data_IF_593869738870
#
_entry.id   IF_593869738870
#
_cell.length_a   1.000
_cell.length_b   1.000
_cell.length_c   1.000
_cell.angle_alpha   90.00
_cell.angle_beta   90.00
_cell.angle_gamma   90.00
#
_symmetry.space_group_name_H-M   'P 1'
#
loop_
_entity.id
_entity.type
_entity.pdbx_description
1 polymer ?
#
# COMPACT_ATOMS: atom_id res chain seq x y z
N UNK A 1 30.78 -1.00 -28.97
CA UNK A 1 29.67 -1.46 -27.53
C UNK A 1 28.83 -2.64 -27.57
N UNK A 2 29.56 -3.47 -26.86
CA UNK A 2 28.65 -4.73 -26.86
C UNK A 2 27.11 -4.67 -26.70
N UNK A 3 26.55 -5.96 -26.73
CA UNK A 3 24.86 -5.99 -26.51
C UNK A 3 24.61 -5.89 -25.18
N UNK A 4 25.38 -6.58 -24.31
CA UNK A 4 25.20 -6.09 -23.06
C UNK A 4 25.43 -4.76 -22.45
N UNK A 5 26.70 -4.07 -22.56
CA UNK A 5 26.98 -2.23 -22.39
C UNK A 5 24.84 -1.84 -23.10
N UNK A 6 24.80 -1.74 -24.01
CA UNK A 6 23.65 -1.45 -24.91
C UNK A 6 22.36 -1.34 -23.86
N UNK A 7 22.26 -3.03 -23.35
CA UNK A 7 21.38 -3.16 -22.58
C UNK A 7 21.27 -2.38 -21.21
N UNK A 8 22.55 -2.23 -20.12
CA UNK A 8 22.71 -1.34 -19.63
C UNK A 8 22.21 0.31 -19.29
N UNK A 9 22.96 0.43 -20.65
CA UNK A 9 22.69 2.34 -20.96
C UNK A 9 21.10 2.30 -20.94
N UNK A 10 20.54 1.28 -21.36
CA UNK A 10 18.91 1.37 -21.72
C UNK A 10 18.36 1.67 -20.37
N UNK A 11 18.89 0.16 -19.40
CA UNK A 11 18.29 0.92 -17.98
C UNK A 11 18.63 2.13 -17.36
N UNK A 12 19.62 2.36 -17.62
CA UNK A 12 20.45 3.55 -16.89
C UNK A 12 19.31 5.14 -16.89
N UNK A 13 18.30 4.55 -18.10
CA UNK A 13 17.67 5.84 -18.89
C UNK A 13 16.19 5.98 -17.02
N UNK A 14 16.24 4.99 -16.05
CA UNK A 14 16.03 5.78 -14.64
C UNK A 14 16.72 6.45 -14.29
N UNK A 15 17.88 6.62 -14.19
CA UNK A 15 18.44 7.91 -13.81
C UNK A 15 17.73 9.27 -14.64
N UNK A 16 18.25 10.51 -13.45
CA UNK A 16 17.90 11.91 -14.15
C UNK A 16 18.68 11.62 -15.58
N UNK A 17 18.70 13.16 -16.21
CA UNK A 17 19.28 12.93 -17.60
C UNK A 17 20.70 13.78 -17.24
N UNK A 18 21.13 14.63 -16.38
CA UNK A 18 22.49 15.17 -16.03
C UNK A 18 23.34 14.37 -15.26
N UNK A 19 22.42 13.64 -14.34
CA UNK A 19 23.39 12.24 -13.52
C UNK A 19 24.29 11.14 -14.47
N UNK A 20 23.35 11.08 -16.05
CA UNK A 20 23.95 9.83 -16.53
C UNK A 20 24.43 10.58 -17.18
N UNK A 21 24.61 11.80 -17.62
CA UNK A 21 25.62 12.24 -18.68
C UNK A 21 26.81 12.38 -17.62
N UNK A 22 26.97 12.70 -16.37
CA UNK A 22 28.23 12.67 -15.78
C UNK A 22 28.59 11.68 -15.07
N UNK A 23 27.78 10.50 -14.70
CA UNK A 23 28.34 9.36 -14.26
C UNK A 23 27.67 8.18 -14.72
N UNK A 24 27.27 7.88 -15.97
CA UNK A 24 26.63 6.69 -16.71
C UNK A 24 27.77 5.70 -17.03
N UNK A 25 28.99 6.50 -17.76
CA UNK A 25 29.73 5.28 -18.25
C UNK A 25 30.65 5.18 -17.01
N UNK A 26 30.61 5.99 -15.72
CA UNK A 26 31.19 4.71 -14.90
C UNK A 26 30.01 3.90 -14.92
N UNK A 27 28.92 3.85 -13.74
CA UNK A 27 28.02 3.34 -13.71
C UNK A 27 28.49 1.91 -14.64
N UNK A 28 27.73 2.25 -15.63
CA UNK A 28 27.89 1.04 -17.14
C UNK A 28 29.19 0.07 -16.40
N UNK A 29 30.17 0.95 -16.62
CA UNK A 29 31.84 0.50 -16.26
C UNK A 29 31.43 -0.78 -15.57
N UNK A 30 31.07 -0.15 -14.29
CA UNK A 30 31.24 -1.00 -12.73
C UNK A 30 30.77 -2.70 -13.40
N UNK A 31 29.07 -2.41 -13.39
CA UNK A 31 28.52 -3.72 -14.11
C UNK A 31 28.86 -4.50 -15.23
N UNK A 32 29.61 -3.45 -15.70
CA UNK A 32 30.48 -4.68 -17.20
C UNK A 32 31.84 -5.80 -16.62
N UNK A 33 32.22 -4.96 -15.15
CA UNK A 33 33.48 -5.62 -14.84
C UNK A 33 33.21 -6.45 -13.79
N UNK A 34 31.94 -6.61 -13.62
CA UNK A 34 31.41 -7.41 -12.47
C UNK A 34 30.72 -9.06 -13.62
N UNK A 35 30.39 -8.47 -14.39
CA UNK A 35 30.03 -9.30 -15.68
C UNK A 35 30.50 -10.53 -16.28
N UNK A 36 30.49 -11.90 -15.77
CA UNK A 36 30.52 -12.99 -17.47
C UNK A 36 31.24 -12.29 -18.44
N UNK A 37 32.63 -12.70 -19.24
CA UNK A 37 32.75 -11.93 -20.59
C UNK A 37 31.75 -12.65 -21.37
N UNK A 38 31.21 -14.08 -21.03
CA UNK A 38 30.00 -14.48 -21.75
C UNK A 38 28.71 -14.19 -22.04
N UNK A 39 28.58 -13.08 -20.80
CA UNK A 39 26.87 -12.88 -20.72
C UNK A 39 26.61 -12.11 -21.76
N UNK A 40 25.10 -12.36 -22.10
CA UNK A 40 24.75 -11.39 -23.51
C UNK A 40 23.58 -10.15 -22.74
N UNK A 41 22.68 -10.64 -21.08
CA UNK A 41 21.83 -10.24 -21.26
C UNK A 41 21.99 -10.03 -19.51
N UNK A 42 21.70 -8.52 -18.98
CA UNK A 42 22.08 -8.24 -17.83
C UNK A 42 21.24 -9.31 -16.67
N UNK A 43 21.70 -9.49 -15.59
CA UNK A 43 21.23 -10.16 -14.65
C UNK A 43 19.70 -9.71 -13.88
N UNK A 44 18.40 -10.57 -13.91
CA UNK A 44 17.40 -9.59 -13.29
C UNK A 44 17.75 -8.95 -11.81
N UNK A 45 18.80 -9.47 -11.10
CA UNK A 45 19.47 -8.63 -9.91
C UNK A 45 19.84 -7.19 -10.17
N UNK A 46 21.19 -7.43 -11.25
CA UNK A 46 21.84 -5.99 -11.70
C UNK A 46 20.29 -5.02 -12.40
N UNK A 47 19.80 -5.60 -13.19
CA UNK A 47 18.57 -4.67 -13.68
C UNK A 47 17.53 -4.30 -12.74
N UNK A 48 17.89 -4.72 -11.73
CA UNK A 48 16.46 -4.31 -10.85
C UNK A 48 17.36 -3.32 -9.98
N UNK A 49 18.51 -3.84 -9.23
CA UNK A 49 19.58 -2.56 -8.36
C UNK A 49 19.77 -1.25 -9.31
N UNK A 50 19.91 -1.09 -10.49
CA UNK A 50 20.33 -0.12 -11.43
C UNK A 50 18.90 0.86 -12.05
N UNK A 51 17.88 0.21 -12.10
CA UNK A 51 16.57 0.77 -12.25
C UNK A 51 15.88 1.03 -10.73
N UNK A 52 16.21 0.48 -9.81
CA UNK A 52 16.15 1.54 -7.93
C UNK A 52 17.25 1.89 -8.05
N UNK A 53 18.13 2.29 -7.75
CA UNK A 53 19.17 3.25 -7.93
C UNK A 53 18.83 4.44 -8.73
N UNK A 54 18.29 4.43 -10.22
CA UNK A 54 18.02 5.57 -10.63
C UNK A 54 16.74 6.49 -10.09
N UNK A 55 15.88 5.30 -10.15
CA UNK A 55 14.34 5.93 -9.42
C UNK A 55 14.57 6.39 -7.89
N UNK A 56 15.68 6.06 -7.13
CA UNK A 56 15.77 6.75 -6.09
C UNK A 56 16.71 8.12 -6.37
N UNK A 57 17.37 7.94 -7.60
CA UNK A 57 18.32 9.48 -7.65
C UNK A 57 17.26 10.48 -8.10
N UNK A 58 15.98 9.75 -9.41
CA UNK A 58 15.17 10.90 -9.59
C UNK A 58 13.87 11.47 -8.56
N UNK A 59 13.70 10.40 -7.25
CA UNK A 59 13.37 11.12 -6.38
C UNK A 59 14.24 11.86 -5.74
N UNK A 60 15.56 12.06 -5.56
CA UNK A 60 16.15 12.70 -5.02
C UNK A 60 16.19 14.17 -5.38
N UNK A 61 16.26 14.02 -6.91
CA UNK A 61 15.76 15.25 -8.08
C UNK A 61 14.76 15.77 -7.80
N UNK A 62 13.76 15.12 -7.56
CA UNK A 62 12.47 15.46 -7.12
C UNK A 62 12.17 16.34 -5.65
N UNK A 63 13.32 16.19 -4.46
CA UNK A 63 12.99 16.35 -3.55
C UNK A 63 11.82 15.64 -2.69
N UNK A 64 12.03 14.38 -3.15
CA UNK A 64 10.69 13.28 -2.72
C UNK A 64 11.83 12.57 -2.22
N UNK A 65 12.72 12.48 -1.24
CA UNK A 65 13.47 11.60 -0.71
C UNK A 65 13.05 10.78 0.75
N UNK A 66 11.80 11.52 1.16
CA UNK A 66 11.11 10.85 2.23
C UNK A 66 9.96 10.11 1.43
N UNK A 67 9.59 10.24 0.47
CA UNK A 67 8.42 9.34 -0.10
C UNK A 67 8.96 7.99 0.10
N UNK A 68 10.14 6.84 -0.16
CA UNK A 68 10.29 5.98 0.40
C UNK A 68 10.14 5.52 1.77
N UNK A 69 10.39 6.50 2.87
CA UNK A 69 10.50 6.11 4.31
C UNK A 69 8.38 6.19 4.75
N UNK A 70 8.25 7.10 3.73
CA UNK A 70 6.98 7.09 3.85
C UNK A 70 5.91 6.18 3.82
N UNK A 71 6.26 5.90 2.37
CA UNK A 71 5.54 4.62 1.70
C UNK A 71 6.04 3.16 2.48
N UNK A 72 6.86 3.32 3.38
CA UNK A 72 7.58 1.96 4.52
C UNK A 72 6.63 1.97 5.62
N UNK A 73 6.40 3.50 6.11
CA UNK A 73 5.55 3.59 6.87
C UNK A 73 3.97 3.61 6.85
N UNK A 74 3.18 3.62 5.37
CA UNK A 74 2.01 2.93 5.43
C UNK A 74 1.74 1.80 4.90
N UNK A 75 3.05 0.96 4.67
CA UNK A 75 3.15 -0.47 4.32
C UNK A 75 2.85 -1.38 5.99
N UNK A 76 3.67 -0.54 6.58
CA UNK A 76 3.21 -1.24 7.87
C UNK A 76 2.14 -0.92 8.77
N UNK A 77 1.74 0.56 8.87
CA UNK A 77 0.43 0.57 8.68
C UNK A 77 -1.14 -0.24 7.84
N UNK A 78 -0.69 -0.35 6.50
CA UNK A 78 -1.39 -1.25 6.10
C UNK A 78 -1.57 -2.98 6.55
N UNK A 79 -0.20 -3.28 6.53
CA UNK A 79 -0.52 -4.84 7.53
C UNK A 79 -1.35 -4.75 8.56
N UNK A 80 -1.15 -4.12 9.42
CA UNK A 80 -1.33 -3.65 10.52
C UNK A 80 -2.80 -3.82 11.02
N UNK A 81 -3.46 -3.12 9.59
CA UNK A 81 -4.95 -2.71 9.58
C UNK A 81 -5.31 -4.54 8.93
N UNK A 82 -4.55 -4.58 8.07
CA UNK A 82 -4.57 -6.23 7.37
C UNK A 82 -5.15 -7.65 8.40
N UNK A 83 -3.53 -7.11 9.47
CA UNK A 83 -3.70 -8.12 10.45
C UNK A 83 -4.84 -8.12 10.76
N UNK A 84 -5.52 -6.73 11.48
CA UNK A 84 -6.65 -6.49 12.50
C UNK A 84 -7.75 -7.34 12.20
N UNK A 85 -7.94 -7.51 10.49
CA UNK A 85 -9.35 -7.36 9.71
C UNK A 85 -9.13 -8.89 9.59
N UNK A 86 -7.83 -9.83 9.24
CA UNK A 86 -7.62 -10.84 9.32
C UNK A 86 -7.93 -11.67 10.61
N UNK A 87 -7.61 -11.32 11.48
CA UNK A 87 -8.17 -11.33 13.17
C UNK A 87 -9.82 -11.57 13.13
N UNK A 88 -10.33 -10.48 13.15
CA UNK A 88 -11.95 -10.39 13.48
C UNK A 88 -12.23 -10.77 12.21
N UNK A 89 -11.95 -11.32 11.17
CA UNK A 89 -12.80 -12.46 9.84
C UNK A 89 -12.98 -14.12 10.37
N UNK A 90 -11.40 -14.34 10.94
CA UNK A 90 -10.93 -15.29 11.18
C UNK A 90 -11.88 -16.37 12.75
N UNK A 91 -12.67 -15.27 13.22
CA UNK A 91 -13.39 -15.55 14.33
C UNK A 91 -14.47 -15.35 13.70
N UNK A 92 -15.07 -14.61 13.03
CA UNK A 92 -16.59 -14.26 12.29
C UNK A 92 -16.68 -15.72 11.46
N UNK A 93 -15.87 -16.17 10.92
CA UNK A 93 -15.99 -17.27 9.70
C UNK A 93 -16.18 -18.63 10.65
N UNK A 94 -15.75 -18.74 12.21
CA UNK A 94 -16.40 -19.81 12.48
C UNK A 94 -17.90 -20.06 13.26
N UNK A 95 -18.39 -18.83 12.83
CA UNK A 95 -19.88 -18.72 13.03
C UNK A 95 -20.81 -18.99 11.68
N UNK A 96 -20.90 -20.50 11.12
CA UNK A 96 -21.80 -20.83 10.38
C UNK A 96 -22.85 -20.16 10.73
N UNK A 97 -23.93 -19.69 9.46
CA UNK A 97 -25.53 -19.67 9.54
C UNK A 97 -26.40 -21.20 10.21
N UNK A 98 -27.30 -21.49 11.58
CA UNK A 98 -27.94 -22.20 11.71
C UNK A 98 -28.19 -23.39 10.15
N UNK A 99 -28.11 -24.81 10.56
CA UNK A 99 -28.34 -25.62 9.26
C UNK A 99 -29.77 -25.41 8.91
N UNK A 100 -30.96 -24.61 9.23
CA UNK A 100 -32.42 -24.63 8.96
C UNK A 100 -32.28 -23.13 7.86
N UNK A 101 -31.29 -22.41 8.38
CA UNK A 101 -31.18 -21.07 6.71
C UNK A 101 -30.93 -21.86 5.39
N UNK A 102 -30.75 -23.74 5.40
CA UNK A 102 -29.87 -23.61 3.75
C UNK A 102 -29.27 -22.86 2.97
N UNK A 103 -28.39 -22.22 3.65
CA UNK A 103 -27.51 -21.44 2.86
C UNK A 103 -25.88 -22.57 3.06
N UNK A 104 -25.63 -22.17 1.21
CA UNK A 104 -24.16 -22.67 1.89
C UNK A 104 -22.73 -21.99 2.51
N UNK A 105 -22.95 -23.41 3.14
CA UNK A 105 -21.06 -23.30 4.14
C UNK A 105 -20.08 -24.29 3.31
N UNK A 106 -18.84 -23.59 3.79
CA UNK A 106 -17.59 -24.37 3.54
C UNK A 106 -16.85 -25.14 4.92
N UNK A 107 -17.72 -26.84 4.91
CA UNK A 107 -17.38 -27.21 5.89
C UNK A 107 -17.96 -26.46 7.11
N UNK A 108 -16.81 -26.50 8.37
CA UNK A 108 -17.07 -25.54 9.65
C UNK A 108 -17.14 -24.06 9.11
N UNK A 109 -16.85 -23.73 8.42
CA UNK A 109 -16.38 -22.17 8.09
C UNK A 109 -17.47 -21.50 7.10
N UNK A 110 -17.98 -20.30 7.50
CA UNK A 110 -19.12 -19.50 6.68
C UNK A 110 -18.69 -19.61 5.30
N UNK A 111 -17.20 -19.39 4.97
CA UNK A 111 -17.02 -19.45 3.52
C UNK A 111 -15.58 -19.89 3.27
N UNK A 112 -14.94 -20.06 2.09
CA UNK A 112 -13.75 -20.32 1.97
C UNK A 112 -12.79 -19.08 2.01
N UNK A 113 -13.08 -17.80 2.29
CA UNK A 113 -12.52 -16.34 3.45
C UNK A 113 -11.45 -16.99 4.55
N UNK A 114 -11.91 -18.09 5.28
CA UNK A 114 -10.79 -18.37 6.29
C UNK A 114 -9.53 -18.84 5.66
N UNK A 115 -9.49 -19.72 4.25
CA UNK A 115 -8.43 -19.71 3.69
C UNK A 115 -7.21 -18.62 3.65
N UNK A 116 -8.00 -17.46 2.90
CA UNK A 116 -7.17 -16.38 3.48
C UNK A 116 -6.99 -15.18 4.56
N UNK A 117 -7.69 -15.64 5.65
CA UNK A 117 -7.55 -15.30 6.79
C UNK A 117 -6.23 -15.40 7.47
N UNK A 118 -6.52 -17.00 7.29
CA UNK A 118 -5.18 -18.17 7.84
C UNK A 118 -4.20 -18.02 7.34
N UNK A 119 -3.87 -17.59 6.17
CA UNK A 119 -2.81 -17.40 5.38
C UNK A 119 -1.99 -15.86 5.58
N UNK A 120 -3.18 -14.99 5.90
CA UNK A 120 -2.87 -13.69 7.09
C UNK A 120 -2.35 -13.58 8.14
N UNK A 121 -2.67 -14.66 8.93
CA UNK A 121 -2.21 -14.93 10.36
C UNK A 121 -0.43 -15.44 10.20
N UNK A 122 -0.52 -16.20 9.39
CA UNK A 122 0.49 -17.07 9.21
C UNK A 122 1.84 -16.10 9.00
N UNK A 123 1.29 -14.77 7.79
CA UNK A 123 1.99 -13.58 7.69
C UNK A 123 2.46 -13.22 8.57
N UNK A 124 1.70 -12.60 9.45
CA UNK A 124 1.78 -11.88 10.73
C UNK A 124 2.88 -12.80 11.92
N UNK A 125 3.09 -13.82 12.04
CA UNK A 125 3.50 -14.69 12.70
C UNK A 125 4.87 -14.66 12.65
N UNK A 126 4.94 -14.86 10.76
CA UNK A 126 6.50 -14.60 10.27
C UNK A 126 6.77 -13.19 10.24
N UNK A 127 6.40 -12.28 10.35
CA UNK A 127 6.56 -10.47 10.72
C UNK A 127 7.77 -10.68 12.11
N UNK A 128 7.05 -11.05 12.78
CA UNK A 128 7.26 -11.11 13.95
C UNK A 128 8.78 -12.24 14.66
N UNK A 129 8.56 -13.24 13.86
CA UNK A 129 9.99 -14.29 14.23
C UNK A 129 10.83 -14.28 12.76
N UNK A 130 10.49 -13.91 11.73
CA UNK A 130 11.60 -13.88 10.81
C UNK A 130 11.43 -12.93 9.80
N UNK A 131 11.40 -11.60 10.09
CA UNK A 131 11.43 -10.33 9.17
C UNK A 131 12.45 -10.66 7.68
N UNK A 132 12.13 -9.82 6.89
CA UNK A 132 12.55 -9.70 5.34
C UNK A 132 11.87 -10.14 4.29
N UNK A 133 12.66 -11.57 3.45
CA UNK A 133 12.20 -12.20 2.72
C UNK A 133 11.11 -13.21 2.88
N UNK A 134 11.13 -13.97 4.29
CA UNK A 134 10.19 -14.80 4.62
C UNK A 134 8.88 -14.10 4.44
N UNK A 135 8.76 -12.97 4.94
CA UNK A 135 7.59 -12.52 5.54
C UNK A 135 6.81 -11.82 4.25
N UNK A 136 8.42 -11.25 3.08
CA UNK A 136 7.54 -10.71 1.68
C UNK A 136 7.03 -11.85 1.12
N UNK A 137 7.59 -12.74 1.11
CA UNK A 137 6.90 -14.32 0.64
C UNK A 137 5.44 -14.22 1.46
N UNK A 138 5.38 -14.36 2.35
CA UNK A 138 4.05 -14.97 3.03
C UNK A 138 2.85 -14.22 2.73
N UNK A 139 2.95 -12.45 3.06
CA UNK A 139 2.59 -11.27 2.64
C UNK A 139 2.05 -11.68 0.97
N UNK A 140 2.85 -11.85 -0.05
CA UNK A 140 2.50 -12.11 -1.47
C UNK A 140 1.83 -13.24 -1.31
N UNK A 141 1.95 -14.35 -0.77
CA UNK A 141 1.36 -15.00 -0.55
C UNK A 141 -0.31 -14.87 -0.04
N UNK A 142 -0.27 -14.38 1.19
CA UNK A 142 -1.49 -13.96 1.45
C UNK A 142 -2.46 -13.60 0.43
N UNK A 143 -2.08 -12.27 -0.24
CA UNK A 143 -2.42 -11.28 -1.83
C UNK A 143 -2.71 -12.06 -2.28
N UNK A 144 -1.99 -13.71 -2.77
CA UNK A 144 -2.39 -14.03 -4.39
C UNK A 144 -3.85 -15.21 -3.56
N UNK A 145 -3.61 -15.98 -2.29
CA UNK A 145 -4.68 -16.21 -1.58
C UNK A 145 -6.11 -15.95 -1.79
N UNK A 146 -5.64 -14.41 -1.05
CA UNK A 146 -6.93 -13.66 -1.48
C UNK A 146 -7.54 -13.35 -2.76
N UNK A 147 -6.56 -13.39 -3.39
CA UNK A 147 -6.96 -13.12 -5.32
C UNK A 147 -7.65 -13.95 -5.47
N UNK A 148 -7.40 -15.27 -5.37
CA UNK A 148 -7.66 -16.56 -5.70
C UNK A 148 -9.43 -17.17 -4.85
N UNK A 149 -9.10 -16.63 -3.54
CA UNK A 149 -10.79 -16.69 -3.16
C UNK A 149 -11.53 -15.96 -3.72
N UNK A 150 -11.19 -14.60 -4.32
CA UNK A 150 -11.98 -13.52 -5.39
C UNK A 150 -12.25 -14.46 -6.36
N UNK A 151 -11.58 -15.07 -7.24
CA UNK A 151 -11.91 -15.39 -8.98
C UNK A 151 -12.34 -17.07 -8.75
N UNK A 152 -11.77 -17.74 -8.03
CA UNK A 152 -12.36 -19.07 -7.82
C UNK A 152 -13.13 -19.45 -7.38
N UNK A 153 -13.82 -18.65 -6.00
CA UNK A 153 -14.96 -19.51 -5.12
C UNK A 153 -16.59 -18.92 -6.13
N UNK A 154 -16.75 -18.42 -7.09
CA UNK A 154 -18.00 -17.77 -7.96
C UNK A 154 -17.73 -19.43 -8.75
N UNK A 155 -16.76 -19.55 -9.45
CA UNK A 155 -16.79 -20.95 -10.23
C UNK A 155 -16.53 -22.52 -10.18
N UNK A 156 -16.37 -22.63 -8.69
CA UNK A 156 -15.99 -23.91 -7.97
C UNK A 156 -17.82 -23.57 -7.56
N UNK A 157 -18.38 -22.97 -7.39
CA UNK A 157 -19.86 -22.74 -6.71
C UNK A 157 -19.25 -22.40 -4.88
N UNK A 158 -18.26 -22.02 -4.33
CA UNK A 158 -18.73 -22.07 -3.05
C UNK A 158 -18.69 -20.13 -2.24
N UNK A 159 -19.14 -20.60 -1.21
CA UNK A 159 -19.48 -19.55 -0.29
C UNK A 159 -18.00 -18.46 -0.07
N UNK A 160 -18.11 -17.15 -0.54
CA UNK A 160 -17.40 -16.20 -0.20
C UNK A 160 -17.21 -15.17 0.63
N UNK A 161 -16.63 -14.24 0.94
CA UNK A 161 -16.47 -13.22 1.62
C UNK A 161 -17.35 -12.19 0.44
N UNK A 162 -18.03 -10.87 0.87
CA UNK A 162 -18.22 -10.09 -0.13
C UNK A 162 -16.91 -9.39 -0.63
N UNK A 163 -17.32 -8.82 -1.58
CA UNK A 163 -15.90 -8.27 -2.93
C UNK A 163 -15.34 -6.78 -1.72
N UNK A 164 -16.28 -6.28 -1.00
CA UNK A 164 -16.10 -4.55 -0.40
C UNK A 164 -14.95 -5.53 1.11
N UNK A 165 -14.90 -6.77 1.34
CA UNK A 165 -14.12 -6.97 2.03
C UNK A 165 -12.50 -7.77 2.14
N UNK A 166 -12.95 -8.52 0.39
CA UNK A 166 -11.59 -8.96 -0.24
C UNK A 166 -11.02 -7.94 -0.58
N UNK A 167 -11.60 -7.21 -1.54
CA UNK A 167 -10.88 -5.97 -2.55
C UNK A 167 -10.22 -4.85 -1.59
N UNK A 168 -10.51 -4.41 -0.19
CA UNK A 168 -9.50 -3.40 0.68
C UNK A 168 -8.54 -4.73 0.80
N UNK A 169 -8.90 -5.72 1.41
CA UNK A 169 -8.08 -6.54 2.07
C UNK A 169 -6.67 -6.84 0.80
N UNK A 170 -6.69 -6.81 -0.51
CA UNK A 170 -5.53 -7.14 -1.40
C UNK A 170 -4.86 -5.78 -1.73
N UNK A 171 -5.47 -4.90 -1.72
CA UNK A 171 -5.14 -3.05 -1.82
C UNK A 171 -4.24 -2.98 -0.44
N UNK A 172 -4.38 -3.25 0.76
CA UNK A 172 -3.98 -3.14 2.24
C UNK A 172 -2.46 -3.98 1.69
N UNK A 173 -2.95 -5.35 1.37
CA UNK A 173 -1.52 -6.33 1.14
C UNK A 173 -0.55 -5.80 0.04
N UNK A 174 -1.18 -5.28 -0.68
CA UNK A 174 -0.48 -4.63 -1.81
C UNK A 174 0.34 -4.10 -1.37
N UNK A 175 0.33 -2.16 -0.54
CA UNK A 175 0.79 -1.63 0.06
C UNK A 175 1.65 -2.21 1.06
N UNK A 176 1.14 -3.77 1.48
CA UNK A 176 2.44 -4.09 2.57
C UNK A 176 3.50 -4.61 2.00
N UNK A 177 3.19 -4.97 1.09
CA UNK A 177 4.70 -5.85 0.31
C UNK A 177 6.14 -4.92 0.54
N UNK A 178 5.72 -3.53 0.65
CA UNK A 178 7.06 -2.35 0.54
C UNK A 178 7.33 -2.28 2.05
N UNK A 179 6.84 -3.13 3.36
CA UNK A 179 7.48 -3.21 4.74
C UNK A 179 9.10 -3.41 4.41
N UNK A 180 9.41 -2.72 5.27
CA UNK A 180 10.58 -2.36 5.59
C UNK A 180 11.47 -3.93 6.12
N UNK A 181 12.35 -4.47 6.25
CA UNK A 181 13.50 -5.77 6.53
C UNK A 181 13.62 -5.72 7.65
N UNK A 182 14.05 -4.06 8.30
CA UNK A 182 14.79 -4.01 9.73
C UNK A 182 14.44 -3.30 10.92
N UNK A 183 12.98 -3.50 10.71
CA UNK A 183 11.94 -3.07 11.76
C UNK A 183 11.94 -3.61 13.30
N UNK A 184 12.30 -2.26 13.92
CA UNK A 184 12.48 -2.84 15.50
C UNK A 184 11.80 -3.72 15.63
N UNK A 185 11.94 -4.18 17.05
CA UNK A 185 10.78 -4.88 17.66
C UNK A 185 9.40 -4.67 17.78
N UNK A 186 9.78 -3.08 18.88
CA UNK A 186 8.30 -2.61 19.01
C UNK A 186 7.32 -2.63 17.96
N UNK A 187 7.82 -2.31 16.33
CA UNK A 187 6.94 -2.27 15.03
C UNK A 187 6.78 -3.88 14.55
N UNK A 188 7.45 -4.50 14.89
CA UNK A 188 6.85 -6.12 14.67
C UNK A 188 5.70 -6.56 15.61
N UNK A 189 5.99 -6.21 16.31
CA UNK A 189 4.65 -6.71 17.65
C UNK A 189 3.25 -5.77 16.75
N UNK A 190 3.01 -4.80 16.83
CA UNK A 190 2.03 -3.99 15.56
C UNK A 190 1.02 -5.25 15.34
N UNK A 191 1.71 -5.28 14.17
CA UNK A 191 0.38 -6.66 13.52
C UNK A 191 -0.36 -7.51 14.30
N UNK A 192 0.88 -8.37 15.18
CA UNK A 192 0.36 -9.10 15.55
C UNK A 192 -1.02 -8.80 16.86
N UNK A 193 -0.33 -7.72 17.31
CA UNK A 193 -1.24 -6.54 18.27
C UNK A 193 -2.66 -7.01 18.16
N UNK A 194 -2.76 -6.25 16.73
CA UNK A 194 -3.55 -5.69 16.07
C UNK A 194 -4.36 -6.77 15.52
N UNK A 195 -4.05 -8.17 15.47
CA UNK A 195 -4.69 -9.55 14.71
C UNK A 195 -5.83 -9.73 16.30
N UNK A 196 -4.96 -9.92 17.10
CA UNK A 196 -5.50 -10.69 18.68
C UNK A 196 -6.54 -9.64 18.73
N UNK A 197 -6.29 -8.14 18.53
CA UNK A 197 -7.01 -6.82 19.38
C UNK A 197 -8.62 -7.37 18.10
N UNK A 198 -8.79 -7.70 16.49
CA UNK A 198 -9.31 -7.78 15.87
C UNK A 198 -9.93 -9.34 16.04
N UNK A 199 -9.36 -10.37 16.13
CA UNK A 199 -10.18 -11.08 17.23
C UNK A 199 -10.78 -11.00 18.45
N UNK A 200 -10.33 -10.95 19.47
CA UNK A 200 -11.16 -10.39 20.69
C UNK A 200 -12.18 -9.07 20.22
N UNK A 201 -12.44 -8.56 19.68
CA UNK A 201 -13.41 -7.28 19.54
C UNK A 201 -14.67 -8.38 18.72
N UNK A 202 -13.98 -9.02 17.94
CA UNK A 202 -15.43 -10.31 17.25
C UNK A 202 -15.93 -11.72 18.34
N UNK A 203 -15.07 -11.24 18.98
CA UNK A 203 -15.35 -12.64 20.12
C UNK A 203 -16.48 -11.38 21.48
N UNK A 204 -15.93 -10.48 21.61
CA UNK A 204 -16.89 -10.23 22.79
C UNK A 204 -17.80 -8.92 22.17
N UNK A 205 -18.07 -8.86 21.11
CA UNK A 205 -19.34 -8.68 20.11
C UNK A 205 -20.45 -9.30 19.70
N UNK A 206 -19.86 -10.98 19.98
CA UNK A 206 -21.08 -12.26 20.40
C UNK A 206 -21.73 -12.12 19.26
N UNK A 207 -21.86 -13.55 18.98
CA UNK A 207 -22.79 -14.40 17.86
C UNK A 207 -24.16 -13.52 17.37
N UNK A 208 -24.64 -12.96 18.35
CA UNK A 208 -26.12 -12.46 18.07
C UNK A 208 -25.87 -11.10 16.54
N UNK A 209 -24.79 -10.95 16.38
CA UNK A 209 -24.80 -9.59 15.56
C UNK A 209 -24.21 -10.49 14.46
N UNK A 210 -23.51 -11.55 14.75
CA UNK A 210 -22.58 -12.04 13.18
C UNK A 210 -23.50 -13.18 12.81
N UNK A 211 -25.35 -13.17 12.66
CA UNK A 211 -25.64 -14.25 11.82
C UNK A 211 -24.60 -14.72 10.44
N UNK A 212 -24.33 -15.59 9.67
CA UNK A 212 -23.88 -15.43 8.85
C UNK A 212 -23.32 -14.50 8.13
N UNK A 213 -23.45 -13.30 7.89
CA UNK A 213 -24.24 -11.99 7.02
C UNK A 213 -22.99 -11.06 7.34
N UNK A 214 -21.77 -10.98 6.73
CA UNK A 214 -20.91 -10.16 6.51
C UNK A 214 -21.09 -8.71 6.09
N UNK A 215 -22.75 -8.72 5.55
CA UNK A 215 -23.37 -7.65 5.20
C UNK A 215 -23.22 -6.29 6.52
N UNK A 216 -24.25 -6.58 7.14
CA UNK A 216 -24.56 -5.70 8.54
C UNK A 216 -22.96 -5.13 9.13
N UNK A 217 -22.28 -6.08 9.64
CA UNK A 217 -20.62 -5.80 9.77
C UNK A 217 -19.93 -5.42 9.49
N UNK A 218 -19.62 -5.64 7.72
CA UNK A 218 -19.18 -4.84 6.84
C UNK A 218 -19.27 -3.15 7.09
N UNK A 219 -20.62 -3.47 6.97
CA UNK A 219 -21.34 -1.62 6.45
C UNK A 219 -20.41 -0.58 7.60
N UNK A 220 -20.82 -1.21 8.64
CA UNK A 220 -19.94 -0.38 10.33
C UNK A 220 -18.60 -0.95 9.97
N UNK A 221 -17.85 -2.02 10.19
CA UNK A 221 -16.56 -2.15 10.89
C UNK A 221 -15.44 -1.70 9.99
N UNK A 222 -15.99 -1.82 8.67
CA UNK A 222 -14.82 -1.12 7.38
C UNK A 222 -14.81 0.16 7.26
N UNK A 223 -15.25 1.02 7.32
CA UNK A 223 -15.60 2.83 7.13
C UNK A 223 -14.93 3.21 8.45
N UNK A 224 -15.40 2.52 9.79
CA UNK A 224 -14.78 3.22 11.02
C UNK A 224 -13.50 2.31 11.19
N UNK A 225 -12.76 1.32 10.72
CA UNK A 225 -11.26 1.04 10.49
C UNK A 225 -10.54 1.98 9.34
N UNK A 226 -11.29 2.60 8.50
CA UNK A 226 -10.69 3.31 7.32
C UNK A 226 -10.68 4.73 7.95
N UNK A 227 -11.67 4.33 8.98
CA UNK A 227 -11.52 6.07 9.70
C UNK A 227 -10.49 6.61 10.74
N UNK A 228 -10.53 5.03 11.28
CA UNK A 228 -9.04 4.94 12.24
C UNK A 228 -7.90 5.12 12.08
N UNK A 229 -7.59 4.49 10.50
CA UNK A 229 -6.61 4.01 9.68
C UNK A 229 -5.79 5.68 9.00
N UNK A 230 -7.02 6.49 8.77
CA UNK A 230 -6.84 7.97 8.55
C UNK A 230 -6.75 8.64 9.53
N UNK A 231 -7.45 8.59 10.60
CA UNK A 231 -7.42 9.36 11.50
C UNK A 231 -5.35 9.03 12.18
N UNK A 232 -5.44 7.90 12.32
CA UNK A 232 -3.69 7.85 12.74
C UNK A 232 -2.52 8.30 11.49
N UNK A 233 -2.81 7.95 10.16
CA UNK A 233 -2.02 8.70 9.15
C UNK A 233 -1.98 9.96 8.96
N UNK A 234 -3.39 10.82 9.33
CA UNK A 234 -3.11 12.67 9.54
C UNK A 234 -2.66 12.81 10.48
N UNK A 235 -2.68 11.98 11.73
CA UNK A 235 -1.95 12.36 13.30
C UNK A 235 -0.57 12.38 12.98
N UNK A 236 0.15 11.18 12.71
CA UNK A 236 1.63 11.08 11.98
C UNK A 236 1.99 11.78 11.37
N UNK A 237 0.97 12.95 10.15
CA UNK A 237 1.69 13.46 9.33
C UNK A 237 1.60 14.78 9.58
N UNK A 238 0.99 15.32 10.28
CA UNK A 238 0.89 16.18 11.24
C UNK A 238 2.71 16.67 12.22
N UNK A 239 2.48 15.53 13.01
CA UNK A 239 3.64 15.05 13.86
C UNK A 239 4.53 15.13 13.53
N UNK A 240 4.88 14.28 12.29
CA UNK A 240 6.20 14.69 11.65
C UNK A 240 6.12 15.73 10.67
N UNK A 241 5.43 16.83 10.00
CA UNK A 241 5.30 17.76 9.73
C UNK A 241 5.99 18.68 10.40
N UNK A 242 5.61 18.44 11.75
CA UNK A 242 5.72 19.82 12.80
C UNK A 242 7.53 19.87 12.94
N UNK A 243 8.14 17.91 12.78
CA UNK A 243 9.68 18.32 12.73
C UNK A 243 9.86 18.48 11.68
N UNK A 244 9.42 18.96 10.73
CA UNK A 244 10.12 19.19 8.94
C UNK A 244 10.30 17.80 8.25
N UNK A 245 9.72 16.95 8.55
CA UNK A 245 9.56 15.39 7.99
C UNK A 245 8.19 15.08 7.63
N UNK A 246 8.59 14.75 5.77
CA UNK A 246 7.23 14.73 4.96
C UNK A 246 6.81 13.53 5.15
N UNK A 247 7.76 12.49 5.57
CA UNK A 247 7.30 11.07 5.50
C UNK A 247 6.27 10.33 6.09
N UNK A 248 5.62 11.37 7.15
CA UNK A 248 4.13 11.33 7.33
C UNK A 248 3.22 11.59 5.83
N UNK A 249 3.11 12.45 5.57
CA UNK A 249 2.48 12.98 3.92
C UNK A 249 2.34 12.23 3.10
N UNK A 250 3.54 11.80 3.03
CA UNK A 250 3.60 10.43 1.78
C UNK A 250 2.82 9.44 2.29
N UNK A 251 2.94 8.87 3.23
CA UNK A 251 2.23 7.57 4.20
C UNK A 251 0.07 8.15 3.85
N UNK A 252 0.48 8.69 4.18
CA UNK A 252 -1.31 9.47 4.15
C UNK A 252 -1.74 9.30 3.16
N UNK A 253 -1.27 10.09 1.82
CA UNK A 253 -1.23 9.58 0.40
C UNK A 253 -1.24 8.18 -0.17
N UNK A 254 -0.02 7.19 0.24
CA UNK A 254 -0.05 6.10 0.15
C UNK A 254 -1.33 5.31 0.04
N UNK A 255 -2.13 5.60 2.08
CA UNK A 255 -2.70 4.91 2.12
C UNK A 255 -4.16 5.63 1.39
N UNK A 256 -4.71 6.27 0.92
CA UNK A 256 -5.62 6.89 0.40
C UNK A 256 -6.46 5.91 -0.42
N UNK A 257 -6.01 5.00 -1.01
CA UNK A 257 -6.76 3.69 -1.84
C UNK A 257 -7.16 3.01 -0.88
N UNK A 258 -6.43 2.48 0.02
CA UNK A 258 -7.03 1.09 1.05
C UNK A 258 -7.81 2.16 1.62
N UNK A 259 -7.75 3.59 2.22
CA UNK A 259 -8.66 3.92 3.14
C UNK A 259 -10.11 4.01 2.13
N UNK A 260 -10.04 4.59 1.34
CA UNK A 260 -11.18 4.65 0.08
C UNK A 260 -11.91 3.28 -0.01
N UNK A 261 -11.04 2.42 -0.17
CA UNK A 261 -11.64 1.17 -0.20
C UNK A 261 -12.70 0.28 0.80
N UNK A 262 -11.76 0.67 2.06
CA UNK A 262 -12.85 0.54 3.09
C UNK A 262 -13.82 1.03 3.46
N UNK A 263 -13.93 2.41 2.74
CA UNK A 263 -15.16 3.60 3.11
C UNK A 263 -15.88 3.67 1.95
N UNK A 264 -16.00 2.31 0.91
CA UNK A 264 -16.96 2.59 -0.35
C UNK A 264 -18.25 2.54 0.14
N UNK A 265 -18.64 1.99 1.02
CA UNK A 265 -20.16 1.81 1.72
C UNK A 265 -20.46 3.41 1.84
N UNK A 266 -19.96 4.08 2.84
CA UNK A 266 -20.34 5.54 3.07
C UNK A 266 -20.11 6.20 2.04
N UNK A 267 -19.00 6.27 1.37
CA UNK A 267 -18.57 7.31 -0.54
C UNK A 267 -19.94 6.58 -1.08
N UNK A 268 -20.11 5.47 -1.08
CA UNK A 268 -21.40 5.59 -2.06
C UNK A 268 -23.12 5.74 -1.37
N UNK A 269 -23.13 5.84 -0.17
CA UNK A 269 -24.31 5.91 0.31
C UNK A 269 -23.81 8.19 0.26
N UNK A 270 -23.20 8.75 0.37
CA UNK A 270 -23.26 10.04 -0.21
C UNK A 270 -23.43 10.88 -1.65
N UNK A 271 -22.85 9.91 -2.35
CA UNK A 271 -23.74 9.92 -3.62
C UNK A 271 -25.13 9.60 -3.92
N UNK A 272 -26.09 8.38 -3.42
CA UNK A 272 -27.22 8.45 -2.73
C UNK A 272 -27.66 9.14 -2.24
N UNK A 273 -27.38 9.72 -0.95
CA UNK A 273 -27.99 10.68 -0.50
C UNK A 273 -28.20 12.01 -1.22
N UNK A 274 -27.23 12.28 -2.13
CA UNK A 274 -27.68 13.43 -2.99
C UNK A 274 -28.77 13.25 -3.86
N UNK A 275 -29.43 12.05 -4.13
CA UNK A 275 -30.48 11.58 -5.10
C UNK A 275 -31.70 11.28 -3.59
N UNK A 276 -31.61 11.20 -2.75
CA UNK A 276 -32.72 11.52 -1.85
C UNK A 276 -32.65 10.06 -1.60
N UNK A 277 -31.89 8.69 -1.58
CA UNK A 277 -31.90 7.67 -1.56
C UNK A 277 -31.47 7.15 0.20
N UNK A 278 -32.03 6.25 0.81
CA UNK A 278 -32.30 6.17 2.77
C UNK A 278 -30.50 4.76 2.47
N UNK A 279 -30.28 4.42 1.45
CA UNK A 279 -29.25 3.70 1.67
C UNK A 279 -28.44 3.13 0.17
N UNK A 280 -27.22 3.05 0.13
CA UNK A 280 -26.20 3.04 -1.14
C UNK A 280 -27.17 1.17 -1.65
N UNK A 281 -27.18 1.69 -3.07
CA UNK A 281 -27.28 1.03 -4.15
C UNK A 281 -26.32 0.32 -4.36
N UNK A 282 -26.82 -1.20 -5.31
CA UNK A 282 -25.34 -1.56 -5.65
C UNK A 282 -24.66 -1.05 -6.50
N UNK A 283 -25.21 -0.60 -7.71
CA UNK A 283 -24.46 0.02 -8.84
C UNK A 283 -24.09 0.91 -8.14
N UNK A 284 -23.87 1.88 -7.20
CA UNK A 284 -22.96 3.09 -6.28
C UNK A 284 -21.76 2.44 -5.99
N UNK A 285 -22.07 1.43 -5.24
CA UNK A 285 -21.21 0.58 -4.75
C UNK A 285 -20.12 0.24 -5.44
N UNK A 286 -20.49 -0.46 -6.42
CA UNK A 286 -19.46 -0.77 -7.55
C UNK A 286 -18.90 0.24 -8.20
N UNK A 287 -19.60 1.54 -8.52
CA UNK A 287 -19.18 2.71 -8.89
C UNK A 287 -18.13 2.98 -8.18
N UNK A 288 -18.23 3.49 -6.83
CA UNK A 288 -17.03 4.10 -6.08
C UNK A 288 -16.01 3.28 -6.00
N UNK A 289 -16.06 1.64 -5.57
CA UNK A 289 -14.99 1.08 -5.33
C UNK A 289 -14.12 0.89 -6.84
N UNK A 290 -14.75 1.00 -8.33
CA UNK A 290 -14.31 1.06 -9.39
C UNK A 290 -13.25 2.77 -9.15
N UNK A 291 -14.27 3.77 -9.06
CA UNK A 291 -13.74 4.76 -8.88
C UNK A 291 -11.97 4.71 -8.31
N UNK A 292 -12.49 4.63 -6.80
CA UNK A 292 -10.70 4.75 -6.10
C UNK A 292 -10.48 3.61 -5.95
N UNK A 293 -10.87 2.51 -6.72
CA UNK A 293 -9.49 1.35 -7.25
C UNK A 293 -9.05 1.86 -8.47
N UNK A 294 -9.26 2.65 -9.51
CA UNK A 294 -8.55 3.13 -10.48
C UNK A 294 -7.93 4.68 -10.49
N UNK A 295 -8.76 5.44 -9.79
CA UNK A 295 -8.22 6.69 -9.22
C UNK A 295 -7.29 6.69 -8.26
N UNK A 296 -7.15 5.61 -7.62
CA UNK A 296 -6.55 6.13 -5.72
C UNK A 296 -5.20 5.66 -6.62
N UNK A 297 -4.58 4.72 -7.35
CA UNK A 297 -3.15 4.71 -7.06
C UNK A 297 -2.28 5.27 -7.78
N UNK A 298 -3.10 6.23 -8.73
CA UNK A 298 -2.66 7.78 -9.38
C UNK A 298 -2.32 8.80 -8.72
N UNK A 299 -2.89 8.38 -7.56
CA UNK A 299 -2.29 9.96 -6.45
C UNK A 299 -1.23 10.15 -6.03
N UNK A 300 -0.34 8.91 -5.69
CA UNK A 300 0.92 9.12 -5.26
C UNK A 300 1.66 9.42 -6.45
N UNK A 301 1.83 9.04 -7.50
CA UNK A 301 2.29 9.74 -8.76
C UNK A 301 1.82 10.98 -8.80
N UNK A 302 0.99 11.76 -8.97
CA UNK A 302 0.21 12.78 -8.94
C UNK A 302 0.61 14.00 -7.88
N UNK A 303 1.37 13.42 -7.07
CA UNK A 303 1.66 13.80 -5.72
C UNK A 303 2.76 14.21 -5.92
N UNK A 304 3.47 13.25 -6.10
CA UNK A 304 5.23 13.45 -6.87
C UNK A 304 5.10 14.21 -7.58
N UNK A 305 4.46 14.72 -9.20
CA UNK A 305 4.20 15.76 -9.98
C UNK A 305 4.51 16.78 -9.31
N UNK A 306 3.38 16.98 -8.62
CA UNK A 306 3.01 18.20 -8.27
C UNK A 306 4.02 18.37 -7.17
N UNK A 307 4.50 18.03 -6.61
CA UNK A 307 6.03 18.18 -5.50
C UNK A 307 7.61 18.74 -6.09
N UNK A 308 7.15 17.79 -7.10
CA UNK A 308 8.64 18.24 -8.21
C UNK A 308 8.19 19.50 -9.23
N UNK A 309 6.95 20.00 -9.00
CA UNK A 309 6.58 21.45 -10.07
C UNK A 309 7.14 22.31 -8.46
N UNK A 310 6.83 22.43 -7.66
CA UNK A 310 6.87 23.48 -6.60
C UNK A 310 8.06 23.60 -5.90
N UNK A 311 9.06 22.31 -6.02
CA UNK A 311 10.49 22.68 -6.30
C UNK A 311 11.12 23.35 -7.28
N UNK A 312 10.82 23.34 -8.23
CA UNK A 312 11.13 23.81 -9.45
C UNK A 312 10.71 25.39 -9.40
N UNK A 313 9.68 25.74 -9.33
CA UNK A 313 9.02 27.17 -9.15
C UNK A 313 10.33 28.04 -7.92
N UNK A 314 9.85 27.49 -6.70
CA UNK A 314 10.99 27.50 -6.00
C UNK A 314 11.96 28.15 -6.48
N UNK A 315 12.81 27.15 -6.51
CA UNK A 315 13.96 27.27 -7.23
C UNK A 315 14.44 28.82 -8.36
N UNK A 316 13.47 28.99 -9.12
CA UNK A 316 13.47 29.89 -10.18
C UNK A 316 13.01 31.21 -8.95
N UNK A 317 12.40 31.44 -8.52
CA UNK A 317 12.20 32.80 -7.61
C UNK A 317 13.34 33.02 -6.87
N UNK A 318 14.62 32.05 -6.50
CA UNK A 318 15.50 32.28 -5.86
C UNK A 318 16.47 32.80 -7.09
N UNK A 319 16.31 32.24 -8.24
CA UNK A 319 17.21 32.73 -9.17
C UNK A 319 17.33 34.42 -9.54
N UNK A 320 15.58 34.52 -9.36
CA UNK A 320 15.12 35.98 -9.49
C UNK A 320 15.76 37.20 -8.62
N UNK A 321 15.70 36.98 -7.55
CA UNK A 321 16.21 37.92 -6.47
C UNK A 321 17.52 38.59 -7.22
N UNK A 322 17.55 39.95 -7.89
CA UNK A 322 18.65 40.59 -8.10
C UNK A 322 19.50 40.46 -6.58
N UNK A 323 20.60 39.68 -7.22
CA UNK A 323 21.87 39.93 -6.00
C UNK A 323 22.04 41.10 -5.61
N UNK A 324 21.49 41.16 -4.32
CA UNK A 324 22.08 42.47 -3.30
C UNK A 324 23.56 43.14 -3.71
N UNK A 325 23.53 44.29 -4.03
CA UNK A 325 24.73 45.06 -4.28
C UNK A 325 25.75 44.43 -3.24
N UNK A 326 26.82 44.17 -3.69
CA UNK A 326 27.62 43.70 -2.64
C UNK A 326 28.07 45.08 -1.43
N UNK A 327 28.02 44.81 -0.29
CA UNK A 327 27.84 45.72 0.73
C UNK A 327 29.55 46.58 0.66
N UNK A 328 30.80 46.29 -0.11
CA UNK A 328 31.13 46.96 -0.33
C UNK A 328 32.27 47.42 -1.44
N UNK A 329 31.27 46.68 -2.53
CA UNK A 329 31.41 48.02 -3.63
C UNK A 329 30.63 48.18 -4.76
N UNK A 330 29.09 48.14 -4.32
CA UNK A 330 28.44 48.64 -4.90
C UNK A 330 27.70 48.11 -5.95
N UNK A 331 28.62 47.21 -6.40
CA UNK A 331 28.75 46.74 -8.15
C UNK A 331 27.58 45.47 -7.86
N UNK A 332 26.55 45.91 -9.28
CA UNK A 332 25.58 44.29 -9.52
C UNK A 332 26.19 43.71 -10.48
N UNK A 333 26.34 42.07 -9.97
CA UNK A 333 26.66 41.21 -10.97
C UNK A 333 25.95 41.28 -12.16
#
# INVERSE_FOLDING_TARGET
MSALERRYRHLLRAYPADYRHDRGDEIVGTYLDLADPRRRWPSPADAADLVRGGLRQRLRAAGATDLIPGVRLAALLALTTAAFLAGFWALVEQNPPPAEAGLPVFGPFTSTGIVAWLTWLVAVALVLVAPGRPTRVAVAGAVLVTGAVLLVSPVAGLPRPPLLVLVPQVALGVLALAVDAHLPLAARTLPTIAATIGGTFAATAGNKLYWGSYRWTSEQLLPAVGAVLLGVALLLAAGLAMRRDWRGSWAAVALLTPIGLLSVHILAGAVDGLSGAPRPTYPTMVGAALAVGLLGPLVLPAAVALHRRRQRDGAGQLRTTPADPCPTCGARR
#
